data_IF_530454676731
#
_entry.id   IF_530454676731
#
_cell.length_a   1.000
_cell.length_b   1.000
_cell.length_c   1.000
_cell.angle_alpha   90.00
_cell.angle_beta   90.00
_cell.angle_gamma   90.00
#
_symmetry.space_group_name_H-M   'P 1'
#
loop_
_entity.id
_entity.type
_entity.pdbx_description
1 polymer ?
#
# COMPACT_ATOMS: atom_id res chain seq x y z
N UNK A 1 22.37 -5.00 -4.36
CA UNK A 1 22.08 -5.28 -5.13
C UNK A 1 21.50 -7.04 -5.32
N UNK A 2 21.23 -7.45 -4.12
CA UNK A 2 20.40 -8.90 -4.58
C UNK A 2 19.12 -9.05 -4.42
N UNK A 3 18.95 -8.02 -4.11
CA UNK A 3 17.06 -7.90 -3.95
C UNK A 3 16.87 -7.66 -5.23
N UNK A 4 16.98 -6.39 -5.91
CA UNK A 4 16.52 -6.00 -7.00
C UNK A 4 16.24 -7.19 -7.95
N UNK A 5 17.95 -7.64 -8.91
CA UNK A 5 17.29 -8.90 -9.43
C UNK A 5 16.77 -9.85 -9.18
N UNK A 6 16.67 -10.49 -8.00
CA UNK A 6 15.60 -11.14 -7.55
C UNK A 6 14.34 -10.63 -8.29
N UNK A 7 13.91 -9.68 -7.75
CA UNK A 7 12.34 -9.09 -7.90
C UNK A 7 12.41 -9.16 -8.91
N UNK A 8 13.25 -8.73 -10.11
CA UNK A 8 13.25 -8.73 -11.49
C UNK A 8 12.66 -10.00 -11.72
N UNK A 9 13.61 -10.71 -11.52
CA UNK A 9 13.08 -12.60 -12.06
C UNK A 9 11.80 -12.81 -11.48
N UNK A 10 11.07 -12.30 -9.78
CA UNK A 10 9.93 -12.79 -9.86
C UNK A 10 8.94 -12.18 -10.32
N UNK A 11 8.64 -11.12 -10.85
CA UNK A 11 8.22 -10.19 -11.54
C UNK A 11 8.21 -10.62 -12.95
N UNK A 12 9.11 -11.38 -13.79
CA UNK A 12 8.75 -11.15 -15.12
C UNK A 12 8.81 -12.89 -15.28
N UNK A 13 9.13 -14.08 -13.48
CA UNK A 13 8.22 -15.12 -13.80
C UNK A 13 6.88 -14.98 -13.48
N UNK A 14 6.20 -14.22 -12.82
CA UNK A 14 4.89 -13.92 -12.44
C UNK A 14 4.25 -13.63 -14.08
N UNK A 15 4.81 -12.50 -14.77
CA UNK A 15 4.13 -12.25 -15.69
C UNK A 15 3.93 -13.20 -17.18
N UNK A 16 5.28 -13.66 -16.93
CA UNK A 16 5.11 -15.44 -18.11
C UNK A 16 4.33 -16.29 -17.62
N UNK A 17 3.91 -16.90 -16.40
CA UNK A 17 3.35 -17.63 -15.82
C UNK A 17 2.03 -16.91 -16.09
N UNK A 18 1.84 -15.88 -15.93
CA UNK A 18 0.22 -15.40 -15.80
C UNK A 18 -0.43 -15.37 -17.89
N UNK A 19 0.62 -15.09 -18.47
CA UNK A 19 0.27 -15.02 -20.05
C UNK A 19 -0.27 -16.43 -20.38
N UNK A 20 0.72 -17.22 -19.99
CA UNK A 20 0.34 -18.82 -20.27
C UNK A 20 -0.52 -19.44 -19.46
N UNK A 21 -1.32 -18.93 -18.19
CA UNK A 21 -2.43 -19.17 -17.40
C UNK A 21 -3.82 -18.63 -18.37
N UNK A 22 -3.45 -17.24 -18.86
CA UNK A 22 -4.63 -16.77 -19.79
C UNK A 22 -4.90 -17.51 -21.51
N UNK A 23 -3.33 -17.68 -21.50
CA UNK A 23 -3.57 -18.73 -23.19
C UNK A 23 -4.26 -20.31 -22.55
N UNK A 24 -4.00 -20.84 -21.32
CA UNK A 24 -4.32 -22.06 -21.23
C UNK A 24 -6.07 -21.57 -21.03
N UNK A 25 -6.86 -20.66 -20.43
CA UNK A 25 -8.13 -20.34 -19.86
C UNK A 25 -8.77 -20.33 -21.31
N UNK A 26 -8.22 -19.15 -22.34
CA UNK A 26 -9.03 -19.23 -23.39
C UNK A 26 -8.92 -20.40 -24.27
N UNK A 27 -8.05 -21.32 -24.42
CA UNK A 27 -8.35 -22.75 -25.31
C UNK A 27 -9.08 -23.63 -24.27
N UNK A 28 -9.63 -23.08 -22.75
CA UNK A 28 -10.81 -24.00 -22.19
C UNK A 28 -11.69 -23.27 -22.33
N UNK A 29 -12.36 -22.17 -22.82
CA UNK A 29 -13.42 -21.18 -22.74
C UNK A 29 -13.32 -20.58 -21.30
N UNK A 30 -13.05 -20.52 -20.90
CA UNK A 30 -13.19 -20.31 -19.52
C UNK A 30 -13.10 -18.41 -19.48
N UNK A 31 -14.48 -18.18 -18.63
CA UNK A 31 -14.49 -16.67 -18.36
C UNK A 31 -13.70 -15.70 -17.36
N UNK A 32 -13.01 -16.80 -16.68
CA UNK A 32 -11.89 -16.09 -15.77
C UNK A 32 -10.78 -15.13 -16.80
N UNK A 33 -10.37 -15.54 -17.63
CA UNK A 33 -9.89 -14.98 -18.33
C UNK A 33 -9.76 -13.54 -18.68
N UNK A 34 -10.18 -12.80 -18.60
CA UNK A 34 -10.32 -11.56 -18.62
C UNK A 34 -10.00 -11.15 -17.50
N UNK A 35 -10.16 -11.60 -16.18
CA UNK A 35 -10.00 -10.82 -15.15
C UNK A 35 -8.39 -11.08 -14.75
N UNK A 36 -8.00 -12.24 -15.25
CA UNK A 36 -7.08 -12.37 -15.25
C UNK A 36 -6.07 -11.87 -16.20
N UNK A 37 -6.00 -11.38 -17.10
CA UNK A 37 -5.29 -10.57 -18.46
C UNK A 37 -5.68 -9.25 -17.52
N UNK A 38 -6.43 -9.08 -16.71
CA UNK A 38 -6.46 -7.51 -16.37
C UNK A 38 -5.31 -7.73 -15.06
N UNK A 39 -5.11 -8.33 -14.77
CA UNK A 39 -3.96 -8.18 -13.59
C UNK A 39 -2.71 -8.42 -14.15
N UNK A 40 -2.98 -9.61 -15.17
CA UNK A 40 -1.04 -9.47 -15.81
C UNK A 40 -0.73 -8.10 -16.31
N UNK A 41 -2.05 -8.12 -17.05
CA UNK A 41 -2.05 -6.51 -17.86
C UNK A 41 -0.98 -5.12 -16.62
N UNK A 42 -1.62 -5.21 -15.48
CA UNK A 42 -0.62 -4.46 -14.53
C UNK A 42 0.48 -4.63 -13.69
N UNK A 43 0.67 -6.43 -13.64
CA UNK A 43 2.24 -6.75 -13.72
C UNK A 43 3.23 -6.15 -14.87
N UNK A 44 2.62 -6.10 -16.34
CA UNK A 44 3.46 -6.21 -17.43
C UNK A 44 3.85 -4.51 -17.03
N UNK A 45 2.99 -3.80 -17.04
CA UNK A 45 3.29 -2.28 -16.62
C UNK A 45 4.14 -2.06 -15.52
N UNK A 46 3.89 -2.64 -14.38
CA UNK A 46 5.11 -2.76 -13.12
C UNK A 46 6.45 -3.18 -13.70
N UNK A 47 6.62 -4.15 -14.70
CA UNK A 47 8.03 -5.00 -15.35
C UNK A 47 8.47 -3.56 -15.98
N UNK A 48 7.71 -3.29 -16.97
CA UNK A 48 8.21 -2.01 -18.04
C UNK A 48 9.34 -1.13 -17.09
N UNK A 49 8.49 -0.82 -15.67
CA UNK A 49 10.05 -0.05 -15.34
C UNK A 49 11.33 -0.71 -15.21
N UNK A 50 11.68 -1.89 -14.93
CA UNK A 50 12.60 -2.21 -15.13
C UNK A 50 13.50 -2.37 -16.33
N UNK A 51 12.86 -1.95 -17.45
CA UNK A 51 13.03 -1.80 -18.98
C UNK A 51 13.58 0.17 -18.93
N UNK A 52 13.16 0.56 -17.70
CA UNK A 52 13.21 1.95 -18.05
C UNK A 52 14.92 2.27 -16.90
N UNK A 53 15.30 0.95 -16.31
CA UNK A 53 16.29 1.08 -15.64
C UNK A 53 17.67 0.54 -16.22
N UNK A 54 17.24 0.52 -17.45
CA UNK A 54 18.45 0.24 -18.66
C UNK A 54 19.02 1.61 -19.30
N UNK A 55 18.32 3.00 -18.68
CA UNK A 55 18.40 4.12 -19.65
C UNK A 55 19.47 4.91 -18.33
N UNK A 56 20.92 5.23 -18.61
CA UNK A 56 21.69 6.26 -17.58
C UNK A 56 21.08 7.35 -16.83
N UNK A 57 20.25 8.15 -17.33
CA UNK A 57 19.37 9.00 -16.68
C UNK A 57 18.24 8.98 -15.59
N UNK A 58 17.36 7.55 -15.85
CA UNK A 58 16.00 7.16 -15.58
C UNK A 58 16.55 6.33 -14.25
N UNK A 59 17.41 5.38 -14.73
CA UNK A 59 17.76 4.01 -13.72
C UNK A 59 18.01 4.08 -12.36
N UNK A 60 18.90 5.09 -11.94
CA UNK A 60 19.49 6.18 -10.63
C UNK A 60 17.86 6.33 -10.10
N UNK A 61 16.83 7.06 -10.68
CA UNK A 61 15.81 7.29 -9.47
C UNK A 61 14.31 5.86 -9.57
N UNK A 62 14.41 5.39 -10.65
CA UNK A 62 13.97 3.49 -10.90
C UNK A 62 14.20 3.00 -8.92
N UNK A 63 15.49 2.89 -9.48
CA UNK A 63 16.34 2.07 -8.63
C UNK A 63 16.28 2.72 -6.45
N UNK A 64 16.09 4.07 -6.83
CA UNK A 64 15.75 4.88 -5.61
C UNK A 64 14.37 4.71 -4.95
N UNK A 65 13.29 4.82 -6.11
CA UNK A 65 12.19 4.58 -5.92
C UNK A 65 11.72 2.73 -5.18
N UNK A 66 12.66 2.06 -5.42
CA UNK A 66 12.30 0.65 -5.49
C UNK A 66 12.94 0.40 -3.62
N UNK A 67 14.04 1.40 -3.72
CA UNK A 67 15.12 0.72 -2.32
C UNK A 67 13.69 1.48 -1.38
N UNK A 68 13.25 3.06 -1.34
CA UNK A 68 12.50 3.57 -0.54
C UNK A 68 11.34 2.79 -0.26
N UNK A 69 10.50 2.09 -1.21
CA UNK A 69 9.21 1.32 -1.37
C UNK A 69 9.43 0.35 -0.53
N UNK A 70 10.65 -0.23 -0.65
CA UNK A 70 10.65 -2.12 -0.15
C UNK A 70 10.81 -1.85 1.73
N UNK A 71 11.98 -0.93 1.46
CA UNK A 71 12.69 -0.52 2.79
C UNK A 71 11.70 0.22 4.16
N UNK A 72 11.29 1.71 3.42
CA UNK A 72 10.68 2.19 4.80
C UNK A 72 9.25 1.71 4.58
N UNK A 73 8.34 1.95 3.28
CA UNK A 73 6.92 2.32 3.30
C UNK A 73 6.48 0.68 4.29
N UNK A 74 7.28 -0.30 4.06
CA UNK A 74 6.81 -1.39 4.03
C UNK A 74 7.03 -1.71 5.98
N UNK A 75 7.78 -0.99 6.82
CA UNK A 75 7.58 -1.28 8.24
C UNK A 75 6.25 -0.44 8.89
N UNK A 76 6.49 0.75 7.98
CA UNK A 76 5.40 1.62 8.44
C UNK A 76 4.04 1.15 8.20
N UNK A 77 4.15 0.29 6.94
CA UNK A 77 2.26 -0.37 6.65
C UNK A 77 2.13 -1.36 7.39
N UNK A 78 3.35 -2.35 8.17
CA UNK A 78 2.97 -3.27 9.42
C UNK A 78 2.50 -2.43 10.40
N UNK A 79 2.97 -1.26 10.93
CA UNK A 79 2.50 -0.79 12.33
C UNK A 79 1.43 0.18 11.58
N UNK A 80 0.88 0.24 10.66
CA UNK A 80 -0.48 0.99 10.10
C UNK A 80 -1.79 -0.03 10.20
N UNK A 81 -1.02 -1.49 9.56
CA UNK A 81 -1.95 -2.67 9.89
C UNK A 81 -2.43 -3.27 11.14
N UNK A 82 -1.62 -2.50 12.10
CA UNK A 82 -1.88 -3.60 13.57
C UNK A 82 -3.17 -2.16 13.93
N UNK A 83 -2.41 -1.10 14.08
CA UNK A 83 -3.82 -0.02 13.80
C UNK A 83 -5.23 -0.18 13.56
N UNK A 84 -4.68 -0.42 12.38
CA UNK A 84 -6.08 -0.48 10.86
C UNK A 84 -7.02 -1.87 12.03
N UNK A 85 -6.40 -2.66 12.20
CA UNK A 85 -6.95 -3.64 12.81
C UNK A 85 -7.73 -3.25 14.42
N UNK A 86 -7.08 -2.41 15.16
CA UNK A 86 -7.53 -2.61 16.36
C UNK A 86 -9.08 -1.54 16.27
N UNK A 87 -8.50 0.01 15.61
CA UNK A 87 -9.82 0.92 15.33
C UNK A 87 -10.63 0.34 14.27
N UNK A 88 -10.24 -0.85 13.30
CA UNK A 88 -11.72 -1.73 12.67
C UNK A 88 -12.54 -2.38 13.58
N UNK A 89 -11.89 -3.28 14.48
CA UNK A 89 -12.24 -3.97 15.26
C UNK A 89 -13.35 -3.03 16.69
N UNK A 90 -13.12 -1.73 16.68
CA UNK A 90 -13.50 -1.11 17.71
C UNK A 90 -14.94 -0.37 16.95
N UNK A 91 -14.58 -0.17 15.95
CA UNK A 91 -16.12 0.21 15.02
C UNK A 91 -16.78 -0.60 14.86
N UNK A 92 -16.13 -2.30 14.45
CA UNK A 92 -17.26 -2.91 14.27
C UNK A 92 -18.11 -3.24 15.49
N UNK A 93 -18.00 -3.47 16.96
CA UNK A 93 -18.49 -3.16 17.96
C UNK A 93 -19.77 -2.20 17.93
N UNK A 94 -18.56 -1.18 18.09
CA UNK A 94 -19.91 -0.30 18.16
C UNK A 94 -20.99 0.49 17.06
N UNK A 95 -20.61 -0.19 15.61
CA UNK A 95 -22.00 -0.04 14.79
C UNK A 95 -22.92 -1.31 15.04
N UNK A 96 -22.04 -2.05 16.39
CA UNK A 96 -23.08 -3.51 16.29
C UNK A 96 -23.76 -4.36 15.06
N UNK A 97 -22.08 -4.76 13.80
CA UNK A 97 -22.05 -5.15 12.77
C UNK A 97 -21.85 -6.97 13.20
N UNK A 98 -22.44 -7.97 12.69
CA UNK A 98 -22.79 -8.99 12.46
C UNK A 98 -21.80 -9.99 11.47
N UNK A 99 -21.08 -10.85 11.86
CA UNK A 99 -20.20 -11.85 10.62
C UNK A 99 -19.03 -11.11 10.56
N UNK A 100 -18.26 -11.66 9.50
CA UNK A 100 -17.58 -11.49 8.90
C UNK A 100 -17.42 -10.24 7.66
N UNK A 101 -18.53 -10.49 6.98
CA UNK A 101 -18.65 -9.40 5.93
C UNK A 101 -18.92 -7.70 7.13
N UNK A 102 -18.95 -7.94 8.00
CA UNK A 102 -19.75 -6.61 8.82
C UNK A 102 -18.22 -5.42 9.46
N UNK A 103 -17.52 -6.75 9.93
CA UNK A 103 -15.70 -6.05 10.03
C UNK A 103 -14.95 -6.11 8.52
N UNK A 104 -15.24 -6.56 7.88
CA UNK A 104 -14.60 -5.89 6.32
C UNK A 104 -15.46 -4.36 6.13
N UNK A 105 -16.71 -4.70 6.16
CA UNK A 105 -17.38 -3.02 6.09
C UNK A 105 -16.50 -1.71 7.07
N UNK A 106 -16.37 -2.57 8.24
CA UNK A 106 -15.58 -1.43 9.40
C UNK A 106 -13.68 -1.27 9.13
N UNK A 107 -12.93 -2.15 8.49
CA UNK A 107 -12.09 -2.13 7.71
C UNK A 107 -12.23 -1.50 6.84
N UNK A 108 -12.76 -1.41 5.98
CA UNK A 108 -13.17 -0.43 4.54
C UNK A 108 -13.03 0.91 4.97
N UNK A 109 -14.06 1.42 5.98
CA UNK A 109 -14.29 2.57 6.37
C UNK A 109 -13.27 3.27 6.85
N UNK A 110 -12.37 2.56 7.99
CA UNK A 110 -11.16 3.11 8.08
C UNK A 110 -10.37 3.57 6.98
N UNK A 111 -10.04 1.94 6.36
CA UNK A 111 -9.24 2.77 5.08
C UNK A 111 -9.48 3.73 4.04
N UNK A 112 -10.75 3.72 3.92
CA UNK A 112 -10.75 5.23 2.82
C UNK A 112 -10.94 5.99 3.78
N UNK A 113 -11.50 6.20 5.53
CA UNK A 113 -11.18 7.34 6.02
C UNK A 113 -9.77 7.71 6.55
N UNK A 114 -8.70 6.77 6.32
CA UNK A 114 -6.92 7.24 6.41
C UNK A 114 -7.07 8.08 4.41
N UNK A 115 -7.57 7.66 3.67
CA UNK A 115 -7.75 8.54 2.56
C UNK A 115 -8.24 10.25 2.58
N UNK A 116 -8.86 10.33 3.50
CA UNK A 116 -9.40 11.59 3.89
C UNK A 116 -11.12 11.10 3.33
N UNK A 117 -11.66 10.34 3.03
CA UNK A 117 -12.84 10.07 3.13
C UNK A 117 -13.73 9.43 4.21
N UNK A 118 -14.75 10.16 4.74
CA UNK A 118 -15.11 10.21 5.81
C UNK A 118 -16.22 10.52 5.85
N UNK A 119 -17.34 8.94 5.33
CA UNK A 119 -18.60 9.10 5.68
C UNK A 119 -19.48 9.28 7.03
N UNK A 120 -19.44 10.07 7.76
CA UNK A 120 -19.44 11.04 8.63
C UNK A 120 -21.44 10.27 9.13
N UNK A 121 -22.76 10.33 8.60
CA UNK A 121 -23.46 9.83 8.72
C UNK A 121 -23.73 8.62 9.37
N UNK A 122 -22.60 7.88 9.03
CA UNK A 122 -22.29 6.49 9.47
C UNK A 122 -21.90 6.43 10.69
N UNK A 123 -21.67 7.36 11.38
CA UNK A 123 -20.74 7.64 12.44
C UNK A 123 -21.96 8.28 13.45
N UNK A 124 -22.32 8.82 12.96
CA UNK A 124 -23.90 9.83 13.87
C UNK A 124 -24.51 9.37 13.77
N UNK A 125 -25.29 8.39 12.95
CA UNK A 125 -26.59 6.84 12.95
C UNK A 125 -26.46 5.81 14.17
N UNK A 126 -24.99 5.66 14.78
CA UNK A 126 -24.99 4.75 15.79
C UNK A 126 -25.62 5.49 17.42
N UNK A 127 -25.77 4.18 18.36
CA UNK A 127 -26.59 4.39 19.53
C UNK A 127 -25.80 5.16 20.33
N UNK A 128 -24.52 5.53 20.09
CA UNK A 128 -23.22 6.00 20.82
C UNK A 128 -22.27 7.13 20.08
N UNK A 129 -23.02 8.31 19.27
CA UNK A 129 -22.60 9.18 18.44
C UNK A 129 -21.36 9.68 19.13
N UNK A 130 -21.77 10.35 19.98
CA UNK A 130 -20.24 10.75 20.50
C UNK A 130 -18.98 10.26 20.55
N UNK A 131 -19.60 9.01 21.18
CA UNK A 131 -18.20 7.84 20.93
C UNK A 131 -17.51 7.39 19.82
N UNK A 132 -18.68 7.42 18.93
CA UNK A 132 -18.20 6.70 17.60
C UNK A 132 -17.35 8.07 16.99
N UNK A 133 -17.70 9.31 16.89
CA UNK A 133 -17.21 10.47 16.39
C UNK A 133 -15.85 10.81 17.20
N UNK A 134 -15.98 10.30 18.49
CA UNK A 134 -14.62 10.92 19.26
C UNK A 134 -13.70 9.69 18.80
N UNK A 135 -14.12 8.35 19.06
CA UNK A 135 -13.29 7.55 18.37
C UNK A 135 -12.31 7.61 16.87
N UNK A 136 -13.29 8.32 15.97
CA UNK A 136 -13.27 8.83 14.68
C UNK A 136 -11.17 9.68 14.69
N UNK A 137 -12.02 10.58 15.55
CA UNK A 137 -11.37 11.71 15.76
C UNK A 137 -9.80 11.11 15.68
N UNK A 138 -9.79 10.72 16.73
CA UNK A 138 -8.51 9.47 17.74
C UNK A 138 -7.93 8.54 16.56
N UNK A 139 -8.59 8.23 15.71
CA UNK A 139 -8.21 7.42 14.98
C UNK A 139 -7.43 8.58 13.14
N UNK A 140 -7.88 9.39 12.94
CA UNK A 140 -7.10 10.19 11.98
C UNK A 140 -6.09 10.93 12.39
N UNK A 141 -6.17 11.23 13.95
CA UNK A 141 -5.02 12.34 14.77
C UNK A 141 -4.04 11.20 14.86
N UNK A 142 -3.76 9.62 15.11
CA UNK A 142 -2.90 8.52 15.37
C UNK A 142 -2.46 8.29 13.88
N UNK A 143 -3.43 8.34 12.56
CA UNK A 143 -2.83 7.59 11.33
C UNK A 143 -2.28 9.33 10.32
N UNK A 144 -2.62 10.01 10.71
CA UNK A 144 -1.78 11.59 10.32
C UNK A 144 -0.54 11.27 11.24
N UNK A 145 -0.47 10.95 12.46
CA UNK A 145 0.94 11.31 12.49
C UNK A 145 1.95 9.80 12.17
N UNK A 146 1.27 8.58 11.72
CA UNK A 146 1.54 7.82 11.77
C UNK A 146 2.62 8.46 10.14
N UNK A 147 1.95 8.27 9.13
CA UNK A 147 2.21 8.83 7.93
C UNK A 147 3.00 9.90 7.84
N UNK A 148 2.81 10.77 8.65
CA UNK A 148 3.97 12.24 9.02
C UNK A 148 5.19 11.73 9.52
N UNK A 149 5.38 10.37 10.51
CA UNK A 149 6.31 9.81 10.50
C UNK A 149 6.83 8.79 9.18
N UNK A 150 6.29 8.41 8.50
CA UNK A 150 6.85 7.69 7.53
C UNK A 150 7.40 8.98 6.24
N UNK A 151 6.84 10.14 6.38
CA UNK A 151 7.42 11.10 5.35
C UNK A 151 8.54 11.54 5.76
N UNK A 152 8.78 11.77 6.87
CA UNK A 152 9.96 12.43 8.03
C UNK A 152 11.23 11.23 7.92
N UNK A 153 11.03 10.14 7.70
CA UNK A 153 11.69 9.38 7.95
C UNK A 153 12.64 9.52 6.65
N UNK A 154 11.96 9.62 5.35
CA UNK A 154 12.11 9.50 3.82
C UNK A 154 13.09 10.97 3.59
N UNK A 155 12.64 11.99 4.22
CA UNK A 155 13.06 13.60 4.41
C UNK A 155 14.46 13.03 5.30
N UNK A 156 14.76 12.38 6.19
CA UNK A 156 15.75 12.26 6.95
C UNK A 156 17.02 11.52 6.72
N UNK A 157 16.98 10.85 6.09
CA UNK A 157 17.63 10.19 5.23
C UNK A 157 18.56 10.72 3.43
N UNK A 158 17.75 11.66 3.44
CA UNK A 158 17.90 12.11 2.41
C UNK A 158 18.78 13.51 2.76
N UNK A 159 18.43 14.13 3.90
CA UNK A 159 19.15 15.02 4.34
C UNK A 159 20.71 14.73 5.22
N UNK A 160 20.63 13.31 5.31
CA UNK A 160 22.07 12.69 6.32
C UNK A 160 22.85 12.44 4.89
N UNK A 161 22.80 12.39 3.91
CA UNK A 161 23.38 11.43 2.77
C UNK A 161 23.87 13.06 2.00
N UNK A 162 23.02 14.44 2.20
CA UNK A 162 23.23 15.55 1.17
C UNK A 162 24.38 15.98 2.57
N UNK A 163 24.34 15.85 3.87
CA UNK A 163 25.14 16.54 4.78
C UNK A 163 26.53 15.87 4.78
N UNK A 164 26.63 14.55 4.54
CA UNK A 164 27.53 14.12 4.82
C UNK A 164 28.22 14.33 3.56
N UNK A 165 27.71 13.75 2.46
CA UNK A 165 29.00 14.77 0.95
C UNK A 165 29.26 15.90 1.14
N UNK A 166 28.33 17.12 1.82
CA UNK A 166 29.37 18.18 1.67
C UNK A 166 30.54 18.18 2.60
N UNK A 167 30.49 17.48 3.66
CA UNK A 167 31.70 17.43 4.73
C UNK A 167 32.82 16.97 4.37
N UNK A 168 32.64 15.93 2.96
CA UNK A 168 34.02 15.50 2.08
C UNK A 168 34.17 16.39 1.27
N UNK A 169 33.40 17.30 1.04
CA UNK A 169 34.39 18.50 0.28
C UNK A 169 34.93 20.14 0.95
N UNK A 170 34.72 19.55 1.98
CA UNK A 170 35.75 20.76 3.26
C UNK A 170 36.79 19.56 3.58
#
# INVERSE_FOLDING_TARGET
MWGAAFLENCLSCSFCCGIIIVNILHLLDIQAQTIVLALVSIIGWGYMLFFVMAFQLTGPFVFMIYEMLFHDVLRFCIIYMVFLAGFSQAFFVLFNNNGFGGFLVSIKQCFFGMLGDFDLDHYTGTSFQYISVSLLVIYVVVVSILLLNLLIAMMGDTYGNVIEGATQMD
#
